data_IF_744694254141
#
_entry.id   IF_744694254141
#
_cell.length_a   1.000
_cell.length_b   1.000
_cell.length_c   1.000
_cell.angle_alpha   90.00
_cell.angle_beta   90.00
_cell.angle_gamma   90.00
#
_symmetry.space_group_name_H-M   'P 1'
#
loop_
_entity.id
_entity.type
_entity.pdbx_description
1 polymer ?
#
# COMPACT_ATOMS: atom_id res chain seq x y z
N UNK A 1 29.99 -7.19 -11.69
CA UNK A 1 28.81 -8.03 -12.04
C UNK A 1 27.98 -6.88 -13.14
N UNK A 2 27.23 -7.39 -14.14
CA UNK A 2 26.10 -6.51 -14.82
C UNK A 2 24.55 -6.24 -13.51
N UNK A 3 24.08 -4.92 -13.44
CA UNK A 3 22.83 -5.08 -13.04
C UNK A 3 21.36 -6.02 -12.94
N UNK A 4 21.24 -6.46 -14.19
CA UNK A 4 20.34 -7.42 -14.61
C UNK A 4 20.65 -8.80 -13.92
N UNK A 5 21.50 -9.03 -13.52
CA UNK A 5 22.04 -10.09 -12.70
C UNK A 5 22.02 -10.04 -10.95
N UNK A 6 22.31 -9.10 -10.63
CA UNK A 6 21.99 -8.84 -9.06
C UNK A 6 20.02 -8.44 -8.97
N UNK A 7 19.82 -8.11 -9.95
CA UNK A 7 17.94 -8.05 -10.07
C UNK A 7 17.57 -9.16 -10.08
N UNK A 8 18.22 -10.10 -10.89
CA UNK A 8 16.99 -11.38 -10.94
C UNK A 8 17.88 -12.37 -9.78
N UNK A 9 18.86 -12.06 -9.02
CA UNK A 9 19.46 -12.31 -8.09
C UNK A 9 18.70 -12.23 -6.53
N UNK A 10 18.10 -10.70 -6.86
CA UNK A 10 17.49 -9.82 -5.57
C UNK A 10 15.88 -10.84 -5.82
N UNK A 11 15.31 -10.47 -6.85
CA UNK A 11 14.14 -11.12 -7.23
C UNK A 11 13.92 -12.70 -6.46
N UNK A 12 14.53 -13.85 -7.28
CA UNK A 12 14.59 -14.56 -6.61
C UNK A 12 14.43 -14.98 -5.05
N UNK A 13 15.33 -14.44 -4.69
CA UNK A 13 15.51 -14.73 -2.83
C UNK A 13 15.09 -14.25 -2.41
N UNK A 14 14.51 -12.63 -2.76
CA UNK A 14 13.60 -11.57 -2.12
C UNK A 14 12.37 -11.45 -2.14
N UNK A 15 11.98 -12.08 -3.16
CA UNK A 15 10.14 -12.03 -3.56
C UNK A 15 9.60 -13.66 -4.04
N UNK A 16 10.62 -14.27 -4.75
CA UNK A 16 9.81 -16.03 -5.45
C UNK A 16 10.13 -16.80 -4.35
N UNK A 17 11.69 -17.09 -3.97
CA UNK A 17 11.80 -18.15 -2.96
C UNK A 17 10.99 -17.58 -1.90
N UNK A 18 10.78 -16.73 -1.17
CA UNK A 18 9.93 -16.46 0.32
C UNK A 18 8.51 -17.05 0.26
N UNK A 19 8.02 -17.98 -0.49
CA UNK A 19 6.88 -18.22 -0.76
C UNK A 19 5.86 -17.45 -0.43
N UNK A 20 6.41 -17.75 1.38
CA UNK A 20 5.28 -17.66 2.21
C UNK A 20 4.91 -15.54 2.34
N UNK A 21 5.35 -14.89 1.44
CA UNK A 21 5.75 -13.64 1.47
C UNK A 21 4.27 -13.61 0.17
N UNK A 22 4.28 -14.68 -0.48
CA UNK A 22 3.22 -14.47 -1.87
C UNK A 22 2.17 -15.13 -1.31
N UNK A 23 1.36 -15.87 -0.29
CA UNK A 23 0.95 -16.38 0.43
C UNK A 23 0.07 -15.42 1.28
N UNK A 24 0.66 -14.18 1.99
CA UNK A 24 -0.11 -12.79 2.66
C UNK A 24 -1.14 -11.84 1.83
N UNK A 25 -0.35 -11.18 0.48
CA UNK A 25 -1.76 -10.52 0.01
C UNK A 25 -2.82 -11.83 -0.47
N UNK A 26 -2.06 -13.04 -1.15
CA UNK A 26 -3.70 -14.07 -1.21
C UNK A 26 -4.90 -14.64 -0.14
N UNK A 27 -3.90 -14.61 1.09
CA UNK A 27 -5.12 -14.98 2.39
C UNK A 27 -5.55 -13.50 2.78
N UNK A 28 -4.96 -12.32 2.81
CA UNK A 28 -5.55 -11.12 2.78
C UNK A 28 -6.54 -10.91 2.23
N UNK A 29 -6.32 -10.70 0.64
CA UNK A 29 -7.61 -10.32 -0.36
C UNK A 29 -8.64 -11.35 -0.39
N UNK A 30 -8.27 -12.51 -0.28
CA UNK A 30 -9.59 -13.99 0.08
C UNK A 30 -9.96 -13.53 1.20
N UNK A 31 -9.86 -12.75 2.02
CA UNK A 31 -10.51 -12.76 3.33
C UNK A 31 -11.54 -11.22 3.41
N UNK A 32 -10.79 -10.22 2.97
CA UNK A 32 -11.48 -9.33 2.33
C UNK A 32 -12.43 -9.45 1.29
N UNK A 33 -12.28 -10.24 0.47
CA UNK A 33 -13.61 -10.03 -0.70
C UNK A 33 -14.57 -11.02 -0.28
N UNK A 34 -14.16 -11.69 0.95
CA UNK A 34 -15.01 -12.48 1.51
C UNK A 34 -16.27 -12.12 2.36
N UNK A 35 -15.54 -10.70 3.09
CA UNK A 35 -15.96 -9.92 3.79
C UNK A 35 -17.42 -8.96 2.99
N UNK A 36 -16.54 -8.53 1.93
CA UNK A 36 -17.72 -7.90 1.35
C UNK A 36 -18.73 -8.13 0.42
N UNK A 37 -18.47 -10.10 0.40
CA UNK A 37 -19.43 -10.92 -0.02
C UNK A 37 -20.51 -10.63 0.57
N UNK A 38 -19.92 -10.88 2.17
CA UNK A 38 -21.15 -11.04 3.39
C UNK A 38 -22.01 -9.53 3.40
N UNK A 39 -21.39 -8.74 2.96
CA UNK A 39 -21.92 -7.63 3.48
C UNK A 39 -23.05 -7.13 1.99
N UNK A 40 -22.42 -7.42 1.09
CA UNK A 40 -23.19 -7.34 -0.08
C UNK A 40 -24.34 -7.84 -0.08
N UNK A 41 -24.03 -9.24 -0.10
CA UNK A 41 -25.42 -10.12 0.41
C UNK A 41 -26.40 -9.45 1.58
N UNK A 42 -25.85 -9.44 2.70
CA UNK A 42 -26.67 -8.54 3.85
C UNK A 42 -27.64 -7.76 2.95
N UNK A 43 -27.05 -6.93 2.46
CA UNK A 43 -27.59 -5.35 1.88
C UNK A 43 -28.36 -5.76 0.56
N UNK A 44 -28.52 -7.04 -0.04
CA UNK A 44 -29.00 -7.44 -0.81
C UNK A 44 -31.05 -7.60 -0.48
N UNK A 45 -30.34 -8.11 0.51
CA UNK A 45 -32.16 -8.10 1.74
C UNK A 45 -32.94 -7.48 2.04
N UNK A 46 -32.29 -5.82 1.78
CA UNK A 46 -32.98 -4.94 2.05
C UNK A 46 -33.61 -4.09 0.80
N UNK A 47 -33.67 -5.21 -0.39
CA UNK A 47 -34.49 -5.09 -1.62
C UNK A 47 -34.12 -3.95 -2.41
N UNK A 48 -32.62 -3.66 -1.98
CA UNK A 48 -32.19 -2.56 -2.69
C UNK A 48 -31.13 -3.73 -4.02
N UNK A 49 -32.03 -3.57 -5.33
CA UNK A 49 -30.84 -4.29 -6.72
C UNK A 49 -30.49 -3.08 -6.78
N UNK A 50 -29.03 -2.77 -6.48
CA UNK A 50 -28.36 -1.94 -7.33
C UNK A 50 -27.00 -2.67 -8.02
N UNK A 51 -26.76 -2.04 -9.10
CA UNK A 51 -26.18 -2.34 -10.13
C UNK A 51 -24.32 -2.32 -9.49
N UNK A 52 -23.72 -3.27 -9.56
CA UNK A 52 -22.51 -3.16 -8.71
C UNK A 52 -21.55 -3.43 -9.70
N UNK A 53 -20.24 -2.57 -9.19
CA UNK A 53 -19.26 -2.12 -10.17
C UNK A 53 -17.80 -2.64 -9.55
N UNK A 54 -16.82 -2.97 -10.31
CA UNK A 54 -15.31 -3.07 -9.52
C UNK A 54 -15.08 -1.70 -8.81
N UNK A 55 -15.04 -0.70 -9.30
CA UNK A 55 -15.07 0.93 -8.58
C UNK A 55 -15.60 0.07 -7.53
N UNK A 56 -16.80 -0.54 -6.51
CA UNK A 56 -17.36 -0.46 -5.40
C UNK A 56 -16.44 -1.35 -4.42
N UNK A 57 -15.38 -2.83 -5.52
CA UNK A 57 -14.77 -3.57 -4.57
C UNK A 57 -13.56 -2.99 -4.19
N UNK A 58 -13.22 -2.17 -5.14
CA UNK A 58 -11.90 -1.52 -5.15
C UNK A 58 -12.00 -0.44 -4.30
N UNK A 59 -13.05 0.65 -4.17
CA UNK A 59 -12.86 1.38 -3.30
C UNK A 59 -13.13 0.68 -1.86
N UNK A 60 -13.93 -0.26 -1.39
CA UNK A 60 -13.84 -0.90 -0.67
C UNK A 60 -12.39 -1.44 0.34
N UNK A 61 -11.56 -2.28 -1.00
CA UNK A 61 -10.18 -2.38 -0.35
C UNK A 61 -9.27 -1.38 0.07
N UNK A 62 -9.58 -0.37 -0.82
CA UNK A 62 -8.69 1.15 -0.74
C UNK A 62 -9.52 2.42 -0.10
N UNK A 63 -10.52 2.36 0.80
CA UNK A 63 -11.31 3.69 1.28
C UNK A 63 -10.85 3.94 2.48
N UNK A 64 -10.23 3.26 3.18
CA UNK A 64 -9.47 3.47 4.73
C UNK A 64 -10.89 3.87 4.88
N UNK A 65 -10.70 4.88 5.63
CA UNK A 65 -11.96 5.26 6.59
C UNK A 65 -12.28 6.80 6.34
N UNK A 66 -13.03 7.29 6.71
CA UNK A 66 -13.85 8.73 6.62
C UNK A 66 -13.38 9.85 8.03
N UNK A 67 -13.14 11.19 7.38
CA UNK A 67 -12.71 11.88 8.52
C UNK A 67 -12.73 11.75 9.44
N UNK A 68 -11.61 11.68 10.47
CA UNK A 68 -12.33 11.27 12.08
C UNK A 68 -12.48 12.58 12.56
N UNK A 69 -13.26 12.72 13.44
CA UNK A 69 -14.06 14.07 13.81
C UNK A 69 -14.18 13.15 15.92
N UNK A 70 -13.56 14.28 16.14
CA UNK A 70 -13.48 13.97 17.73
C UNK A 70 -14.77 14.45 18.72
N UNK A 71 -15.95 13.81 18.48
CA UNK A 71 -17.42 14.26 19.15
C UNK A 71 -17.66 12.99 20.26
N UNK A 72 -18.52 13.54 21.02
CA UNK A 72 -18.77 12.24 22.39
C UNK A 72 -19.73 11.38 21.63
N UNK A 73 -20.24 11.09 20.26
CA UNK A 73 -21.31 10.22 19.88
C UNK A 73 -20.11 9.58 18.38
N UNK A 74 -19.08 9.97 17.84
CA UNK A 74 -18.46 9.08 16.81
C UNK A 74 -17.27 8.52 17.68
N UNK A 75 -17.63 7.57 17.91
CA UNK A 75 -16.29 6.30 18.09
C UNK A 75 -15.45 6.42 16.57
N UNK A 76 -13.97 6.58 17.23
CA UNK A 76 -12.97 6.27 16.23
C UNK A 76 -13.52 5.25 15.35
N UNK A 77 -13.52 4.67 14.05
CA UNK A 77 -13.02 3.27 13.27
C UNK A 77 -12.31 3.34 12.71
N UNK A 78 -11.42 2.21 13.30
CA UNK A 78 -10.26 1.79 12.71
C UNK A 78 -10.25 1.11 11.75
N UNK A 79 -9.58 1.69 10.19
CA UNK A 79 -9.53 1.26 9.23
C UNK A 79 -8.51 0.02 8.43
N UNK A 80 -8.81 -1.18 9.14
CA UNK A 80 -8.37 -2.21 9.58
C UNK A 80 -8.11 -3.04 8.29
N UNK A 81 -9.19 -3.22 7.24
CA UNK A 81 -8.28 -3.33 5.67
C UNK A 81 -7.12 -2.79 5.50
N UNK A 82 -7.62 -1.23 5.41
CA UNK A 82 -6.25 -0.33 4.72
C UNK A 82 -5.54 -0.23 5.23
N UNK A 83 -5.23 -0.24 6.91
CA UNK A 83 -3.88 -0.39 7.98
C UNK A 83 -3.06 -2.10 7.40
N UNK A 84 -3.96 -3.26 7.37
CA UNK A 84 -3.30 -4.39 7.03
C UNK A 84 -2.35 -4.20 5.71
N UNK A 85 -3.45 -3.92 4.97
CA UNK A 85 -2.60 -3.67 3.47
C UNK A 85 -1.34 -3.34 3.72
N UNK A 86 -1.04 -2.21 3.86
CA UNK A 86 0.18 -1.44 4.04
C UNK A 86 1.25 -1.96 5.29
N UNK A 87 0.41 -2.57 6.71
CA UNK A 87 1.86 -3.42 7.53
C UNK A 87 1.69 -4.47 6.99
N UNK A 88 1.28 -5.18 6.09
CA UNK A 88 2.03 -6.35 5.32
C UNK A 88 2.74 -6.30 4.25
N UNK A 89 2.59 -5.33 3.80
CA UNK A 89 3.71 -4.99 2.51
C UNK A 89 4.65 -4.47 3.31
N UNK A 90 5.04 -3.37 4.00
CA UNK A 90 5.82 -3.00 4.96
C UNK A 90 6.37 -4.28 5.96
N UNK A 91 5.87 -5.25 6.12
CA UNK A 91 6.56 -6.46 7.01
C UNK A 91 7.23 -7.19 5.66
N UNK A 92 6.69 -7.23 4.26
CA UNK A 92 6.97 -8.71 3.58
C UNK A 92 8.49 -7.76 3.37
N UNK A 93 8.52 -6.55 3.07
CA UNK A 93 9.86 -5.80 2.43
C UNK A 93 11.16 -5.54 3.49
N UNK A 94 10.66 -5.75 4.93
CA UNK A 94 11.20 -5.14 6.06
C UNK A 94 12.37 -6.03 5.80
N UNK A 95 12.78 -7.39 6.30
CA UNK A 95 13.78 -8.04 6.84
C UNK A 95 15.04 -8.16 5.22
N UNK A 96 14.54 -8.35 4.00
CA UNK A 96 15.58 -9.02 2.84
C UNK A 96 16.65 -7.76 2.74
N UNK A 97 16.51 -6.44 2.79
CA UNK A 97 17.46 -5.48 2.07
C UNK A 97 19.02 -6.02 3.38
N UNK A 98 18.14 -6.45 4.94
CA UNK A 98 19.30 -5.80 5.95
C UNK A 98 19.89 -8.02 6.09
N UNK A 99 19.19 -9.07 5.92
CA UNK A 99 19.70 -9.92 5.65
C UNK A 99 20.36 -10.46 4.66
N UNK A 100 19.93 -9.48 2.87
CA UNK A 100 21.16 -9.61 1.94
C UNK A 100 22.50 -9.29 2.02
N UNK A 101 22.60 -7.82 3.06
CA UNK A 101 23.57 -7.39 3.47
C UNK A 101 24.33 -8.17 4.50
N UNK A 102 23.50 -8.89 5.35
CA UNK A 102 24.81 -9.95 6.51
C UNK A 102 25.27 -11.15 5.81
N UNK A 103 24.40 -11.64 5.28
CA UNK A 103 24.62 -13.07 4.17
C UNK A 103 25.31 -12.81 2.71
N UNK A 104 25.08 -13.31 1.69
CA UNK A 104 25.33 -13.31 0.65
C UNK A 104 25.34 -12.12 -0.17
N UNK A 105 24.91 -11.36 -0.28
CA UNK A 105 24.44 -10.21 -0.25
C UNK A 105 26.41 -9.01 -0.08
N UNK A 106 27.01 -9.40 0.28
CA UNK A 106 27.86 -8.77 1.19
C UNK A 106 28.94 -9.39 0.30
N UNK A 107 29.00 -10.74 -0.11
CA UNK A 107 29.96 -10.99 -0.99
C UNK A 107 29.66 -10.52 -2.52
N UNK A 108 28.69 -10.26 -3.01
CA UNK A 108 28.02 -9.70 -3.80
C UNK A 108 28.34 -8.70 -4.28
N UNK A 109 28.46 -7.50 -3.25
CA UNK A 109 29.15 -6.36 -3.05
C UNK A 109 30.05 -6.05 -3.54
N UNK A 110 30.99 -7.11 -2.42
CA UNK A 110 32.82 -7.27 -2.84
C UNK A 110 32.89 -7.41 -3.87
N UNK A 111 32.31 -8.25 -4.92
CA UNK A 111 33.10 -9.26 -6.58
C UNK A 111 32.08 -7.86 -7.19
N UNK A 112 31.10 -7.28 -6.64
CA UNK A 112 30.50 -6.09 -7.58
C UNK A 112 31.14 -4.48 -7.46
N UNK A 113 31.35 -4.26 -6.75
CA UNK A 113 32.74 -2.79 -6.72
C UNK A 113 31.64 -1.82 -6.74
N UNK A 114 30.57 -2.07 -6.36
CA UNK A 114 30.23 -0.36 -6.25
C UNK A 114 28.66 -0.92 -5.81
N UNK A 115 28.60 0.23 -4.47
CA UNK A 115 27.84 0.48 -3.31
C UNK A 115 26.55 1.29 -4.25
N UNK A 116 26.86 1.91 -4.57
CA UNK A 116 25.33 2.51 -5.47
C UNK A 116 24.46 1.00 -6.21
N UNK A 117 25.39 0.65 -7.32
CA UNK A 117 24.58 -0.20 -7.71
C UNK A 117 23.84 -0.99 -7.04
N UNK A 118 24.28 -1.79 -6.11
CA UNK A 118 23.71 -2.70 -4.75
C UNK A 118 22.42 -1.90 -4.68
N UNK A 119 22.51 -0.23 -4.41
CA UNK A 119 21.22 0.10 -3.37
C UNK A 119 20.41 0.16 -4.51
N UNK A 120 20.30 0.69 -5.68
CA UNK A 120 19.47 0.74 -6.79
C UNK A 120 18.83 -0.25 -6.87
N UNK A 121 19.59 -1.35 -6.52
CA UNK A 121 19.00 -2.83 -7.04
C UNK A 121 17.67 -3.51 -6.03
N UNK A 122 18.44 -2.66 -4.92
CA UNK A 122 17.61 -2.80 -3.69
C UNK A 122 16.11 -1.76 -3.84
N UNK A 123 16.42 -0.47 -4.79
CA UNK A 123 14.69 0.37 -4.71
C UNK A 123 14.46 -0.35 -5.96
N UNK A 124 14.48 -1.16 -7.09
CA UNK A 124 13.94 -1.40 -7.77
C UNK A 124 13.17 -2.95 -7.45
N UNK A 125 14.32 -3.43 -6.58
CA UNK A 125 13.79 -5.18 -6.24
C UNK A 125 12.40 -4.72 -5.20
N UNK A 126 12.53 -3.57 -4.26
CA UNK A 126 11.33 -3.19 -3.34
C UNK A 126 10.00 -2.35 -4.29
N UNK A 127 10.27 -1.76 -5.33
CA UNK A 127 9.29 -1.53 -6.22
C UNK A 127 9.00 -2.72 -6.87
N UNK A 128 9.47 -3.88 -7.63
CA UNK A 128 8.95 -4.95 -8.00
C UNK A 128 8.13 -5.83 -7.33
N UNK A 129 8.77 -6.13 -6.25
CA UNK A 129 8.06 -6.81 -4.60
C UNK A 129 6.59 -6.24 -4.90
N UNK A 130 6.62 -4.92 -4.81
CA UNK A 130 5.09 -4.03 -4.45
C UNK A 130 4.38 -4.76 -5.77
N UNK A 131 4.68 -4.07 -6.77
CA UNK A 131 4.24 -5.04 -8.24
C UNK A 131 3.48 -6.35 -7.70
N UNK A 132 4.23 -7.10 -7.46
CA UNK A 132 3.76 -8.72 -7.41
C UNK A 132 2.81 -8.86 -6.30
N UNK A 133 2.88 -7.75 -5.26
CA UNK A 133 1.78 -7.95 -3.92
C UNK A 133 0.69 -7.32 -4.58
N UNK A 134 0.40 -6.27 -5.65
CA UNK A 134 -0.53 -5.68 -5.68
C UNK A 134 -1.08 -6.51 -6.85
N UNK A 135 0.09 -6.91 -7.84
CA UNK A 135 -0.64 -7.78 -8.93
C UNK A 135 -1.64 -8.86 -8.11
N UNK A 136 -1.34 -9.76 -7.42
CA UNK A 136 -1.87 -10.50 -6.40
C UNK A 136 -3.42 -9.98 -6.25
N UNK A 137 -3.30 -9.00 -5.77
CA UNK A 137 -4.72 -8.15 -5.35
C UNK A 137 -5.28 -8.15 -6.59
N UNK A 138 -5.07 -7.60 -7.36
CA UNK A 138 -5.93 -7.30 -8.68
C UNK A 138 -6.38 -8.22 -9.55
N UNK A 139 -5.35 -9.31 -9.71
CA UNK A 139 -6.11 -10.63 -9.77
C UNK A 139 -6.52 -11.48 -9.45
N UNK A 140 -7.17 -11.27 -7.85
CA UNK A 140 -8.02 -11.92 -7.29
C UNK A 140 -9.64 -10.79 -7.17
N UNK A 141 -9.25 -9.37 -7.01
CA UNK A 141 -10.73 -8.83 -7.60
C UNK A 141 -11.03 -8.86 -8.43
N UNK A 142 -10.20 -9.15 -9.84
CA UNK A 142 -10.47 -9.38 -11.24
C UNK A 142 -11.54 -10.99 -11.58
N UNK A 143 -10.92 -11.90 -10.45
CA UNK A 143 -11.80 -13.37 -10.66
C UNK A 143 -12.85 -13.09 -9.55
N UNK A 144 -12.78 -12.29 -8.73
CA UNK A 144 -13.84 -12.44 -7.61
C UNK A 144 -14.87 -11.73 -8.88
N UNK A 145 -14.60 -10.19 -9.34
CA UNK A 145 -16.18 -9.65 -10.06
C UNK A 145 -16.47 -10.68 -11.07
N UNK A 146 -15.33 -10.91 -12.08
CA UNK A 146 -16.03 -12.23 -12.65
C UNK A 146 -16.87 -13.45 -12.40
N UNK A 147 -16.65 -14.05 -11.43
CA UNK A 147 -17.42 -15.56 -10.45
C UNK A 147 -18.64 -14.77 -9.99
N UNK A 148 -18.69 -13.34 -9.79
CA UNK A 148 -19.74 -12.84 -9.02
C UNK A 148 -20.68 -11.64 -9.93
N UNK A 149 -20.55 -11.97 -11.02
CA UNK A 149 -21.05 -11.42 -11.82
C UNK A 149 -21.20 -9.60 -11.47
N UNK A 150 -20.16 -8.86 -11.13
CA UNK A 150 -20.02 -7.74 -11.10
C UNK A 150 -19.51 -6.97 -12.34
N UNK A 151 -20.03 -5.93 -12.70
CA UNK A 151 -19.77 -5.39 -14.29
C UNK A 151 -18.52 -4.79 -13.68
N UNK A 152 -17.63 -4.36 -15.16
CA UNK A 152 -15.94 -4.18 -15.06
C UNK A 152 -16.11 -2.55 -14.95
N UNK A 153 -16.63 -1.88 -14.73
CA UNK A 153 -17.02 -0.05 -14.89
C UNK A 153 -16.48 -0.11 -13.00
N UNK A 154 -16.17 1.52 -13.64
CA UNK A 154 -15.53 2.23 -12.09
C UNK A 154 -16.08 2.95 -11.45
N UNK A 155 -17.93 2.92 -11.98
CA UNK A 155 -18.85 3.69 -11.41
C UNK A 155 -18.21 3.04 -9.80
N UNK A 156 -19.52 3.98 -8.77
CA UNK A 156 -19.50 3.48 -7.35
C UNK A 156 -20.64 3.71 -6.87
N UNK A 157 -21.58 3.05 -6.40
CA UNK A 157 -22.80 2.81 -5.95
C UNK A 157 -22.84 3.60 -4.54
N UNK A 158 -22.94 4.85 -4.00
CA UNK A 158 -22.74 5.44 -3.10
C UNK A 158 -23.47 5.63 -2.27
N UNK A 159 -24.74 4.90 -1.93
CA UNK A 159 -25.85 4.13 -1.17
C UNK A 159 -25.15 3.20 -0.27
N UNK A 160 -24.41 1.89 -1.34
CA UNK A 160 -24.16 1.04 -0.58
C UNK A 160 -22.87 1.28 0.23
N UNK A 161 -21.70 2.40 -0.56
CA UNK A 161 -20.62 2.49 0.25
C UNK A 161 -21.34 3.61 1.74
N UNK A 162 -21.98 4.12 1.62
CA UNK A 162 -22.50 4.63 2.78
C UNK A 162 -22.54 3.79 3.78
N UNK A 163 -23.18 2.65 3.65
CA UNK A 163 -23.70 1.45 4.77
C UNK A 163 -22.22 0.66 4.68
N UNK A 164 -20.97 0.23 3.95
CA UNK A 164 -19.90 -0.59 3.83
C UNK A 164 -18.95 0.35 4.85
N UNK A 165 -19.21 1.43 4.70
CA UNK A 165 -18.34 2.34 5.73
C UNK A 165 -18.64 3.50 7.13
N UNK A 166 -20.16 2.96 7.12
CA UNK A 166 -21.01 3.29 8.75
C UNK A 166 -20.57 4.25 8.46
N UNK A 167 -21.35 5.52 7.25
CA UNK A 167 -21.30 6.88 7.26
C UNK A 167 -22.53 7.37 7.76
N UNK A 168 -22.19 8.55 8.45
CA UNK A 168 -22.84 9.28 9.00
C UNK A 168 -23.85 10.38 8.16
N UNK A 169 -24.79 10.62 8.85
CA UNK A 169 -25.28 12.33 8.13
C UNK A 169 -24.37 13.16 7.69
N UNK A 170 -23.08 13.51 8.29
CA UNK A 170 -22.59 14.52 8.08
C UNK A 170 -21.49 13.88 6.98
N UNK A 171 -21.47 12.71 6.78
CA UNK A 171 -20.70 12.80 5.62
C UNK A 171 -21.44 12.39 4.34
N UNK A 172 -21.77 13.20 3.06
CA UNK A 172 -22.48 13.12 1.89
C UNK A 172 -21.24 12.75 1.05
N UNK A 173 -21.73 11.43 0.21
CA UNK A 173 -20.89 11.06 -0.87
C UNK A 173 -21.56 11.45 -2.24
N UNK A 174 -20.70 11.67 -3.14
CA UNK A 174 -21.51 11.96 -4.48
C UNK A 174 -22.25 11.63 -5.68
N UNK A 175 -23.07 11.78 -5.54
CA UNK A 175 -23.66 10.51 -6.73
C UNK A 175 -22.50 10.20 -7.59
N UNK A 176 -23.43 9.39 -8.46
CA UNK A 176 -22.94 8.77 -9.60
C UNK A 176 -21.52 8.78 -9.74
N UNK A 177 -20.60 8.60 -8.50
CA UNK A 177 -19.14 9.04 -8.41
C UNK A 177 -18.44 8.05 -9.28
N UNK A 178 -17.21 8.18 -9.72
CA UNK A 178 -17.00 7.21 -11.06
C UNK A 178 -15.29 7.19 -10.09
N UNK A 179 -14.66 5.99 -9.93
CA UNK A 179 -13.24 6.21 -9.72
C UNK A 179 -12.10 6.41 -10.23
N UNK A 180 -11.32 7.46 -10.34
CA UNK A 180 -10.13 7.58 -11.27
C UNK A 180 -9.15 6.68 -11.68
N UNK A 181 -8.62 6.73 -12.19
CA UNK A 181 -7.94 5.52 -12.85
C UNK A 181 -6.27 5.99 -11.86
N UNK A 182 -6.20 7.60 -12.00
CA UNK A 182 -5.65 7.99 -10.76
C UNK A 182 -5.19 7.56 -9.45
N UNK A 183 -6.14 7.02 -8.52
CA UNK A 183 -6.57 6.93 -7.55
C UNK A 183 -6.04 5.33 -7.15
N UNK A 184 -6.19 4.59 -8.35
CA UNK A 184 -5.93 3.25 -8.35
C UNK A 184 -4.41 3.12 -8.26
N UNK A 185 -3.67 4.37 -9.27
CA UNK A 185 -2.31 4.09 -9.08
C UNK A 185 -1.50 4.96 -7.80
N UNK A 186 -2.19 5.85 -7.16
CA UNK A 186 -1.60 6.76 -6.08
C UNK A 186 -1.62 5.74 -4.79
N UNK A 187 -2.54 4.30 -5.02
CA UNK A 187 -2.53 3.50 -3.76
C UNK A 187 -1.13 3.10 -3.93
N UNK A 188 -1.06 2.60 -5.23
CA UNK A 188 0.13 1.71 -5.28
C UNK A 188 1.17 2.20 -4.70
N UNK A 189 1.40 3.83 -5.49
CA UNK A 189 2.94 4.43 -5.65
C UNK A 189 2.73 4.77 -3.68
N UNK A 190 1.67 5.04 -2.65
CA UNK A 190 2.08 4.97 -1.34
C UNK A 190 2.68 4.12 -1.00
N UNK A 191 1.99 2.84 -1.72
CA UNK A 191 3.17 1.36 -1.20
C UNK A 191 4.13 1.59 -1.36
N UNK A 192 5.37 1.62 -2.56
CA UNK A 192 6.27 2.30 -3.02
C UNK A 192 6.79 2.64 -2.37
N UNK A 193 6.53 4.18 -1.90
CA UNK A 193 6.68 5.09 -1.22
C UNK A 193 6.90 4.92 0.28
N UNK A 194 6.17 4.26 0.91
CA UNK A 194 6.58 4.19 2.65
C UNK A 194 7.50 2.61 2.50
N UNK A 195 7.51 1.48 1.96
CA UNK A 195 8.52 1.00 1.67
C UNK A 195 9.90 1.31 1.40
N UNK A 196 9.98 2.33 0.76
CA UNK A 196 11.35 2.91 0.16
C UNK A 196 12.03 3.78 1.58
N UNK A 197 10.73 4.08 1.69
CA UNK A 197 11.51 5.11 3.28
C UNK A 197 11.57 4.15 4.50
N UNK A 198 11.10 3.47 4.39
CA UNK A 198 11.05 1.98 5.85
C UNK A 198 12.77 1.43 5.17
N UNK A 199 13.01 1.07 3.98
CA UNK A 199 14.23 0.77 3.57
C UNK A 199 15.18 1.86 3.55
N UNK A 200 15.44 3.02 3.02
CA UNK A 200 15.87 4.09 3.56
C UNK A 200 16.16 4.12 5.52
N UNK A 201 15.51 4.35 5.69
CA UNK A 201 15.25 4.60 7.08
C UNK A 201 16.57 3.27 7.83
N UNK A 202 16.33 2.05 7.70
CA UNK A 202 16.96 1.03 7.92
C UNK A 202 18.22 0.91 7.59
N UNK A 203 18.82 1.89 7.44
CA UNK A 203 20.36 2.47 7.29
C UNK A 203 21.13 3.49 8.36
N UNK A 204 19.82 3.87 9.20
CA UNK A 204 20.10 4.55 10.51
C UNK A 204 19.58 3.68 11.69
N UNK A 205 18.24 3.52 11.53
CA UNK A 205 17.71 2.25 12.63
C UNK A 205 17.52 0.83 11.88
N UNK A 206 17.65 -0.35 13.24
CA UNK A 206 17.41 -1.35 12.55
C UNK A 206 15.79 -1.99 12.12
N UNK A 207 15.83 -2.69 11.57
CA UNK A 207 14.91 -2.93 10.85
C UNK A 207 13.83 -2.73 11.43
N UNK A 208 13.60 -3.13 12.49
CA UNK A 208 12.12 -3.86 13.12
C UNK A 208 11.53 -2.10 13.41
N UNK A 209 12.82 -0.81 13.92
CA UNK A 209 12.34 0.16 14.36
C UNK A 209 12.07 1.04 13.22
N UNK A 210 12.52 1.24 12.13
CA UNK A 210 11.51 1.40 10.47
C UNK A 210 10.76 1.34 10.34
N UNK A 211 10.43 0.21 10.83
CA UNK A 211 9.06 -0.66 10.73
C UNK A 211 7.75 0.25 11.30
N UNK A 212 8.42 0.01 12.77
CA UNK A 212 7.72 0.43 13.69
C UNK A 212 7.14 2.10 13.68
N UNK A 213 7.80 3.05 13.02
CA UNK A 213 7.72 4.22 12.69
C UNK A 213 6.86 4.29 11.48
N UNK A 214 7.00 3.77 10.50
CA UNK A 214 5.67 3.54 9.44
C UNK A 214 4.73 3.30 9.45
N UNK A 215 4.60 2.02 10.75
CA UNK A 215 3.18 2.11 11.04
C UNK A 215 2.16 3.26 11.76
N UNK A 216 3.46 3.87 12.29
CA UNK A 216 2.96 5.24 13.43
C UNK A 216 2.70 5.65 12.39
N UNK A 217 3.37 6.65 11.37
CA UNK A 217 2.67 7.59 9.99
C UNK A 217 1.89 6.84 9.56
N UNK A 218 1.57 5.44 9.43
CA UNK A 218 -0.12 4.96 8.57
C UNK A 218 -1.24 5.26 9.80
N UNK A 219 -0.63 5.00 11.01
CA UNK A 219 -1.97 5.79 12.25
C UNK A 219 -2.11 7.38 12.10
N UNK A 220 -0.89 7.55 12.37
CA UNK A 220 -1.39 9.14 12.21
C UNK A 220 -2.44 9.65 10.67
N UNK A 221 -2.10 9.24 9.54
CA UNK A 221 -2.57 9.24 8.70
C UNK A 221 -4.02 8.67 9.32
N UNK A 222 -4.53 7.62 9.97
CA UNK A 222 -6.21 7.53 10.10
C UNK A 222 -6.95 8.78 11.23
N UNK A 223 -6.04 9.20 11.81
CA UNK A 223 -6.30 10.24 12.81
C UNK A 223 -6.79 11.64 11.77
N UNK A 224 -5.37 11.96 10.91
CA UNK A 224 -5.56 13.54 10.65
C UNK A 224 -5.71 13.14 8.80
N UNK A 225 -6.72 14.47 8.32
CA UNK A 225 -7.16 14.28 6.78
C UNK A 225 -6.41 15.47 6.69
N UNK A 226 -5.35 15.05 5.68
CA UNK A 226 -3.97 16.32 5.53
C UNK A 226 -3.39 16.07 4.04
N UNK A 227 -3.32 16.66 3.27
CA UNK A 227 -2.41 16.67 1.99
C UNK A 227 -0.66 16.59 2.74
N UNK A 228 -0.47 16.77 3.87
CA UNK A 228 1.12 16.81 4.72
C UNK A 228 1.26 15.20 5.21
N UNK A 229 -0.02 14.72 5.42
CA UNK A 229 -0.09 13.20 5.55
C UNK A 229 0.27 12.02 4.65
N UNK A 230 1.08 11.41 4.50
CA UNK A 230 1.40 10.75 2.91
C UNK A 230 -0.24 9.74 2.82
N UNK A 231 -0.29 8.52 4.03
CA UNK A 231 -1.19 8.16 4.13
C UNK A 231 -2.88 8.44 3.25
N UNK A 232 -3.32 10.05 3.50
CA UNK A 232 -4.32 10.32 3.18
C UNK A 232 -4.69 10.16 1.49
N UNK A 233 -3.09 10.14 0.49
CA UNK A 233 -3.27 9.87 -0.19
C UNK A 233 -3.76 8.43 -1.51
N UNK A 234 -4.11 7.73 -0.20
CA UNK A 234 -4.09 6.49 -0.75
C UNK A 234 -5.56 5.70 0.26
N UNK A 235 -6.35 6.73 0.57
CA UNK A 235 -7.70 6.72 1.58
C UNK A 235 -8.73 7.33 0.79
N UNK A 236 -9.20 6.79 0.04
CA UNK A 236 -9.86 7.03 -1.30
C UNK A 236 -11.02 7.73 -1.16
N UNK A 237 -11.67 7.10 0.17
CA UNK A 237 -13.22 7.57 0.70
C UNK A 237 -12.72 9.04 1.17
N UNK A 238 -11.57 9.74 1.15
CA UNK A 238 -10.84 10.99 1.46
C UNK A 238 -11.18 12.00 0.02
N UNK A 239 -11.00 11.63 -0.80
CA UNK A 239 -10.63 12.26 -1.59
C UNK A 239 -12.18 13.22 -2.45
N UNK A 240 -11.58 13.91 -3.08
CA UNK A 240 -12.88 14.81 -3.48
C UNK A 240 -13.57 14.70 -4.60
N UNK A 241 -13.39 13.54 -5.66
CA UNK A 241 -14.45 12.80 -6.01
C UNK A 241 -15.18 12.14 -5.94
N UNK A 242 -15.40 11.69 -4.49
CA UNK A 242 -16.32 11.13 -4.01
C UNK A 242 -17.34 11.38 -2.69
N UNK A 243 -16.06 12.37 -2.06
CA UNK A 243 -16.67 12.80 -0.70
C UNK A 243 -16.65 14.19 -1.07
N UNK A 244 -17.24 15.31 -0.86
CA UNK A 244 -17.95 16.68 -0.84
C UNK A 244 -16.84 17.34 -0.22
N UNK A 245 -16.08 16.76 1.28
CA UNK A 245 -15.67 18.02 2.21
C UNK A 245 -13.74 16.96 1.87
N UNK A 246 -13.99 16.41 0.92
CA UNK A 246 -12.33 15.44 0.43
C UNK A 246 -11.40 16.16 0.07
N UNK A 247 -10.21 15.94 -0.23
CA UNK A 247 -9.03 16.77 -0.48
C UNK A 247 -9.01 15.93 -2.10
N UNK A 248 -8.68 17.70 -2.98
CA UNK A 248 -8.28 17.58 -3.87
C UNK A 248 -6.80 16.85 -4.20
N UNK A 249 -6.55 15.59 -4.91
CA UNK A 249 -5.26 15.37 -4.90
C UNK A 249 -4.31 15.56 -6.32
N UNK A 250 -4.98 16.30 -6.85
CA UNK A 250 -4.43 16.76 -8.39
C UNK A 250 -2.75 16.39 -7.67
N UNK A 251 -2.26 16.95 -7.06
CA UNK A 251 -0.94 17.08 -7.14
C UNK A 251 0.21 15.96 -6.15
N UNK A 252 -1.06 14.76 -5.68
CA UNK A 252 -0.89 13.80 -5.11
C UNK A 252 0.46 12.98 -5.80
N UNK A 253 0.18 12.62 -7.12
CA UNK A 253 1.21 11.88 -7.92
C UNK A 253 2.49 12.44 -7.92
N UNK A 254 2.88 13.96 -8.27
CA UNK A 254 4.14 14.64 -8.48
C UNK A 254 5.03 14.18 -7.31
N UNK A 255 4.06 14.05 -5.82
CA UNK A 255 4.74 14.79 -4.22
C UNK A 255 5.16 13.63 -4.23
N UNK A 256 4.51 12.26 -4.55
CA UNK A 256 4.61 10.73 -4.64
C UNK A 256 5.94 10.25 -5.02
N UNK A 257 6.07 11.02 -6.47
CA UNK A 257 7.17 10.50 -7.33
C UNK A 257 8.43 11.52 -7.09
N UNK A 258 8.33 12.58 -6.17
CA UNK A 258 9.31 13.35 -5.37
C UNK A 258 9.87 12.79 -4.52
N UNK A 259 8.90 12.03 -3.63
CA UNK A 259 9.18 11.32 -2.16
C UNK A 259 10.13 10.20 -2.58
N UNK A 260 9.58 9.16 -3.49
CA UNK A 260 10.43 8.19 -3.79
C UNK A 260 11.47 8.63 -4.61
N UNK A 261 11.97 9.91 -5.34
CA UNK A 261 13.22 10.06 -6.09
C UNK A 261 14.43 10.33 -4.58
N UNK A 262 13.69 11.19 -3.87
CA UNK A 262 14.20 12.06 -2.54
C UNK A 262 14.94 10.55 -1.81
N UNK A 263 13.82 9.67 -1.48
CA UNK A 263 14.52 8.34 -0.75
C UNK A 263 15.60 8.05 -1.41
N UNK A 264 15.57 7.63 -2.58
CA UNK A 264 16.87 6.44 -3.32
C UNK A 264 18.06 7.08 -3.17
N UNK A 265 18.18 8.69 -3.26
CA UNK A 265 19.06 9.78 -3.22
C UNK A 265 19.69 9.22 -2.08
N UNK A 266 18.72 9.81 -1.04
CA UNK A 266 19.57 9.91 0.69
C UNK A 266 19.75 8.76 1.23
N UNK A 267 19.20 7.74 0.77
CA UNK A 267 19.33 6.48 0.48
C UNK A 267 20.83 6.08 -0.14
N UNK A 268 21.45 6.39 -1.40
CA UNK A 268 22.62 6.22 -1.98
C UNK A 268 23.20 7.35 -1.52
N UNK A 269 23.21 8.48 -0.84
CA UNK A 269 24.36 9.02 0.24
C UNK A 269 24.84 8.49 1.43
N UNK A 270 23.63 7.84 1.90
CA UNK A 270 23.74 7.35 2.82
C UNK A 270 24.72 5.78 3.02
N UNK A 271 24.04 5.15 1.93
CA UNK A 271 24.65 3.61 1.79
C UNK A 271 26.09 3.78 1.43
N UNK A 272 27.07 4.67 0.58
CA UNK A 272 27.96 4.23 0.45
C UNK A 272 29.01 5.18 1.21
N UNK A 273 28.88 5.95 2.82
CA UNK A 273 28.97 5.91 4.30
C UNK A 273 28.82 4.83 5.17
N UNK A 274 28.08 3.66 5.11
CA UNK A 274 27.85 2.39 5.42
C UNK A 274 28.44 1.82 5.92
N UNK A 275 28.89 1.18 7.27
CA UNK A 275 29.91 0.40 7.61
C UNK A 275 28.76 -1.24 7.12
N UNK A 276 29.93 -1.78 6.28
CA UNK A 276 29.36 -2.68 5.41
C UNK A 276 30.32 -4.37 6.77
N UNK A 277 30.99 -4.13 6.98
CA UNK A 277 31.68 -5.14 8.05
C UNK A 277 31.04 -4.92 9.14
N UNK A 278 30.74 -5.66 9.59
CA UNK A 278 29.80 -6.03 11.06
C UNK A 278 31.00 -6.31 11.91
N UNK A 279 31.78 -5.89 12.89
CA UNK A 279 32.74 -6.39 14.10
C UNK A 279 31.85 -7.26 14.77
N UNK A 280 31.91 -8.65 15.08
CA UNK A 280 31.52 -9.74 15.81
C UNK A 280 31.43 -9.27 17.26
N UNK A 281 30.74 -8.89 18.07
CA UNK A 281 30.43 -8.53 19.38
C UNK A 281 30.03 -10.11 19.75
#
# INVERSE_FOLDING_TARGET
MKMWKLLCYDIKNGCIKNLKLLLFPIIFETVVLYMLWQKMNSYAQYGISTQKHMGDVLLYNFGGMKKYELSMENVFQFPVTWMLLFVMILFATLSYPMNNLCGFGNKLLVKGKSRVKWWLSKCIWNLLCNMIFFGIIFILILAFCSISGIQSGMQVNTDMQTVLFNLGADTSLKPDAIMPVGDIVMVFMLSVAICQIQMALGLWLKPIYSFMVMCMVLLLSAYFQSLFVIGNYAMLIRHLWINEDGIDCKVAIPAMCLIIFITVIVGVIRFKKYNIIQEEN
#
